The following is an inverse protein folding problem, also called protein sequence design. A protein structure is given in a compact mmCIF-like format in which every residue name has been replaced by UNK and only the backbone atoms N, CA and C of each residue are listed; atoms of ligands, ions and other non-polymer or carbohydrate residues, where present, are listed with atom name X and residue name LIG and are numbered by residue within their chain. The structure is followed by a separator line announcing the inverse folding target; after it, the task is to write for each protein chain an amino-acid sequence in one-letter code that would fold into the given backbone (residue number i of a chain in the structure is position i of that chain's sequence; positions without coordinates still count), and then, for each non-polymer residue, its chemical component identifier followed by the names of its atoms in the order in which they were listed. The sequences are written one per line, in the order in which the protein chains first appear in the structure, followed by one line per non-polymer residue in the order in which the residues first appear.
data_IF_604733558196
#
_entry.id   IF_604733558196
#
_cell.length_a   1.000
_cell.length_b   1.000
_cell.length_c   1.000
_cell.angle_alpha   90.00
_cell.angle_beta   90.00
_cell.angle_gamma   90.00
#
_symmetry.space_group_name_H-M   'P 1'
#
loop_
_entity.id
_entity.type
_entity.pdbx_description
1 polymer ?
#
# COMPACT_ATOMS: atom_id res chain seq x y z
N UNK A 1 60.12 -29.66 22.89
CA UNK A 1 59.67 -28.53 24.15
C UNK A 1 58.71 -27.77 23.52
N UNK A 2 57.52 -28.05 24.26
CA UNK A 2 56.04 -26.95 23.44
C UNK A 2 56.13 -25.92 23.24
N UNK A 3 55.18 -25.04 22.17
CA UNK A 3 53.98 -24.16 22.62
C UNK A 3 53.04 -23.82 21.26
N UNK A 4 52.20 -24.26 21.24
CA UNK A 4 50.29 -23.85 21.01
C UNK A 4 50.19 -22.69 20.19
N UNK A 5 49.28 -22.70 19.11
CA UNK A 5 47.78 -21.56 18.85
C UNK A 5 48.87 -21.11 18.42
N UNK A 6 47.03 -20.51 16.91
CA UNK A 6 46.11 -19.92 17.40
C UNK A 6 45.43 -20.18 15.61
N UNK A 7 44.01 -20.77 16.06
CA UNK A 7 43.02 -20.95 14.71
C UNK A 7 42.73 -19.47 14.32
N UNK A 8 42.16 -19.22 12.88
CA UNK A 8 41.24 -18.25 12.65
C UNK A 8 41.15 -17.50 11.47
N UNK A 9 39.66 -18.35 10.83
CA UNK A 9 38.81 -17.02 9.99
C UNK A 9 39.40 -16.42 8.44
N UNK A 10 38.84 -17.41 7.65
CA UNK A 10 37.68 -16.96 6.83
C UNK A 10 37.68 -15.55 6.11
N UNK A 11 38.15 -15.25 5.12
CA UNK A 11 36.73 -13.62 4.55
C UNK A 11 37.01 -14.11 3.44
N UNK A 12 35.53 -13.95 3.35
CA UNK A 12 34.54 -14.15 2.19
C UNK A 12 34.39 -13.42 1.38
N UNK A 13 34.04 -13.29 -0.36
CA UNK A 13 34.30 -11.79 -0.77
C UNK A 13 33.09 -10.92 -0.61
N UNK A 14 33.40 -9.72 -0.65
CA UNK A 14 33.09 -8.93 -0.28
C UNK A 14 31.61 -8.30 -0.99
N UNK A 15 30.55 -8.63 0.07
CA UNK A 15 29.30 -8.26 -0.78
C UNK A 15 29.29 -6.73 -1.18
N UNK A 16 29.03 -6.24 -2.51
CA UNK A 16 29.22 -4.59 -2.60
C UNK A 16 27.39 -4.40 -1.86
N UNK A 17 27.51 -3.33 -1.13
CA UNK A 17 26.07 -2.61 -0.44
C UNK A 17 26.03 -2.10 -1.67
N UNK A 18 24.38 -3.00 -2.50
CA UNK A 18 23.29 -2.49 -3.25
C UNK A 18 23.00 -1.50 -2.39
N UNK A 19 23.19 -0.45 -2.93
CA UNK A 19 22.08 1.19 -2.56
C UNK A 19 20.64 0.53 -2.46
N UNK A 20 19.83 -0.24 -2.31
CA UNK A 20 18.61 -0.62 -1.84
C UNK A 20 17.86 0.69 -1.93
N UNK A 21 17.28 1.35 -3.44
CA UNK A 21 16.48 2.40 -2.62
C UNK A 21 15.04 1.67 -1.60
N UNK A 22 14.44 2.82 -0.99
CA UNK A 22 13.65 2.66 0.05
C UNK A 22 12.11 2.22 -0.52
N UNK A 23 12.20 1.24 -0.86
CA UNK A 23 10.79 0.23 -1.34
C UNK A 23 9.81 0.04 -0.35
N UNK A 24 9.02 1.24 -0.57
CA UNK A 24 7.57 0.69 0.11
C UNK A 24 6.32 -0.13 0.29
N UNK A 25 6.82 -0.94 1.25
CA UNK A 25 5.47 -2.07 1.03
C UNK A 25 4.44 -2.26 0.27
N UNK A 26 3.88 -0.86 0.12
CA UNK A 26 2.20 -0.69 -0.96
C UNK A 26 3.20 -0.70 -1.78
N UNK A 27 4.06 0.09 -2.49
CA UNK A 27 4.88 -0.23 -4.15
C UNK A 27 4.78 -1.25 -4.44
N UNK A 28 5.38 -2.64 -3.76
CA UNK A 28 5.86 -3.94 -3.83
C UNK A 28 4.80 -4.64 -4.03
N UNK A 29 3.35 -4.47 -3.61
CA UNK A 29 2.81 -5.20 -3.77
C UNK A 29 2.18 -5.57 -5.28
N UNK A 30 2.25 -4.95 -5.91
CA UNK A 30 2.20 -5.34 -7.83
C UNK A 30 3.32 -6.03 -7.75
N UNK A 31 4.13 -6.20 -7.36
CA UNK A 31 5.51 -6.58 -7.40
C UNK A 31 5.30 -8.54 -7.31
N UNK A 32 4.57 -8.39 -6.22
CA UNK A 32 3.47 -9.73 -5.65
C UNK A 32 2.71 -10.01 -6.20
N UNK A 33 1.79 -9.37 -7.03
CA UNK A 33 0.53 -9.93 -7.26
C UNK A 33 0.84 -10.37 -8.91
N UNK A 34 2.09 -10.06 -9.58
CA UNK A 34 3.10 -11.06 -10.59
C UNK A 34 3.67 -11.88 -10.21
N UNK A 35 4.15 -12.29 -9.08
CA UNK A 35 5.16 -13.28 -8.68
C UNK A 35 4.24 -14.46 -8.35
N UNK A 36 3.03 -14.20 -7.57
CA UNK A 36 2.25 -15.32 -7.13
C UNK A 36 0.54 -15.26 -7.07
N UNK A 37 0.58 -16.01 -7.83
CA UNK A 37 -1.11 -16.11 -8.71
C UNK A 37 -2.14 -16.42 -6.91
N UNK A 38 -1.38 -16.61 -6.04
CA UNK A 38 -2.50 -16.28 -4.50
C UNK A 38 -2.64 -15.18 -4.31
N UNK A 39 -1.53 -13.83 -4.46
CA UNK A 39 -1.70 -12.96 -3.79
C UNK A 39 -2.14 -11.94 -5.05
N UNK A 40 -2.47 -12.44 -6.12
CA UNK A 40 -3.34 -11.68 -7.26
C UNK A 40 -4.47 -11.80 -6.65
N UNK A 41 -5.42 -13.01 -6.05
CA UNK A 41 -7.01 -13.28 -5.79
C UNK A 41 -6.56 -12.62 -4.32
N UNK A 42 -5.89 -12.07 -3.74
CA UNK A 42 -6.03 -11.10 -2.62
C UNK A 42 -6.52 -10.02 -2.72
N UNK A 43 -7.57 -9.12 -1.93
CA UNK A 43 -7.46 -8.16 -1.17
C UNK A 43 -6.29 -7.44 -0.56
N UNK A 44 -5.67 -5.92 -0.48
CA UNK A 44 -4.83 -5.45 0.14
C UNK A 44 -4.97 -5.92 1.85
N UNK A 45 -6.14 -5.61 2.24
CA UNK A 45 -6.31 -5.73 3.76
C UNK A 45 -6.35 -7.02 4.28
N UNK A 46 -6.65 -8.15 3.16
CA UNK A 46 -6.17 -10.06 3.07
C UNK A 46 -4.98 -10.31 3.26
N UNK A 47 -4.06 -9.43 2.42
CA UNK A 47 -2.61 -9.35 1.88
C UNK A 47 -1.80 -10.05 3.20
N UNK A 48 -1.84 -8.92 4.33
CA UNK A 48 -1.23 -9.08 5.51
C UNK A 48 -1.25 -10.16 6.57
N UNK A 49 -2.66 -10.97 6.31
CA UNK A 49 -3.24 -12.04 7.40
C UNK A 49 -1.72 -13.43 6.27
N UNK A 50 -1.78 -13.25 5.54
CA UNK A 50 -0.69 -14.43 4.72
C UNK A 50 0.38 -14.11 4.92
N UNK A 51 1.03 -13.06 4.17
CA UNK A 51 2.73 -12.17 3.87
C UNK A 51 2.50 -11.93 4.78
N UNK A 52 3.98 -11.63 5.08
CA UNK A 52 4.69 -10.44 5.82
C UNK A 52 5.61 -9.69 5.06
N UNK A 53 6.09 -8.91 5.53
CA UNK A 53 6.90 -7.79 4.91
C UNK A 53 8.22 -7.52 4.91
N UNK A 54 9.72 -8.57 4.49
CA UNK A 54 10.49 -8.59 4.56
C UNK A 54 11.74 -7.19 4.53
N UNK A 55 11.74 -6.54 5.66
CA UNK A 55 12.30 -5.23 5.36
C UNK A 55 14.07 -5.46 4.64
N UNK A 56 14.66 -6.65 5.24
CA UNK A 56 16.31 -6.59 4.58
C UNK A 56 16.42 -7.25 3.48
N UNK A 57 15.27 -7.81 2.87
CA UNK A 57 14.78 -8.18 1.22
C UNK A 57 14.21 -7.34 0.52
N UNK A 58 13.26 -6.54 1.11
CA UNK A 58 12.15 -5.52 0.53
C UNK A 58 11.21 -6.73 -0.45
N UNK A 59 10.96 -8.01 0.48
CA UNK A 59 10.15 -8.78 -0.17
C UNK A 59 8.76 -9.26 0.58
N UNK A 60 7.72 -9.54 0.20
CA UNK A 60 6.83 -9.96 0.66
C UNK A 60 7.31 -11.78 0.85
N UNK A 61 7.15 -12.62 2.06
CA UNK A 61 7.36 -13.66 2.45
C UNK A 61 5.78 -14.44 3.11
N UNK A 62 5.50 -15.69 2.75
CA UNK A 62 4.40 -16.42 3.70
C UNK A 62 4.57 -16.59 4.73
N UNK A 63 3.58 -16.05 5.63
CA UNK A 63 3.75 -16.23 7.42
C UNK A 63 4.09 -17.77 7.80
N UNK A 64 5.08 -17.79 8.56
CA UNK A 64 5.36 -19.03 9.27
C UNK A 64 4.49 -19.32 10.42
N UNK A 65 4.00 -18.57 10.93
CA UNK A 65 3.05 -18.78 12.28
C UNK A 65 1.65 -18.05 11.99
N UNK A 66 0.65 -19.39 12.12
CA UNK A 66 -0.85 -19.02 12.52
C UNK A 66 -1.17 -20.63 12.40
N UNK A 67 -3.33 -20.56 11.96
CA UNK A 67 -3.51 -21.47 11.33
C UNK A 67 -3.63 -21.80 10.22
N UNK A 68 -3.11 -22.84 9.66
CA UNK A 68 -3.08 -23.58 8.25
C UNK A 68 -4.02 -23.25 7.58
N UNK A 69 -4.15 -22.87 6.31
CA UNK A 69 -4.91 -22.39 5.43
C UNK A 69 -5.09 -24.09 4.61
N UNK A 70 -6.47 -24.58 4.67
CA UNK A 70 -6.71 -25.91 3.77
C UNK A 70 -6.52 -25.90 2.39
N UNK A 71 -6.94 -24.85 1.50
CA UNK A 71 -6.60 -24.19 0.59
C UNK A 71 -5.47 -24.60 -0.45
N UNK A 72 -4.43 -24.38 0.28
CA UNK A 72 -3.07 -24.65 -0.10
C UNK A 72 -2.03 -24.76 1.07
N UNK A 73 -1.08 -26.17 0.94
CA UNK A 73 -0.28 -26.74 1.82
C UNK A 73 0.95 -25.95 1.72
N UNK A 74 1.01 -25.51 3.04
CA UNK A 74 2.00 -24.97 3.81
C UNK A 74 1.86 -23.44 3.85
N UNK A 75 0.86 -23.09 3.40
CA UNK A 75 0.36 -21.55 3.88
C UNK A 75 -0.32 -21.08 5.03
N UNK A 76 -0.15 -20.26 5.99
CA UNK A 76 -0.57 -19.96 6.99
C UNK A 76 -0.99 -18.81 7.25
N UNK A 77 -2.21 -18.57 7.97
CA UNK A 77 -2.67 -17.15 7.63
C UNK A 77 -2.76 -16.63 9.67
N UNK A 78 -3.20 -15.43 9.58
CA UNK A 78 -3.41 -14.78 10.96
C UNK A 78 -4.42 -13.93 11.46
N UNK A 79 -4.97 -13.25 11.54
CA UNK A 79 -5.84 -12.39 11.63
C UNK A 79 -5.14 -11.21 12.41
N UNK A 80 -4.11 -10.96 11.68
CA UNK A 80 -3.39 -9.69 11.94
C UNK A 80 -3.88 -8.29 11.13
N UNK A 81 -4.87 -7.57 11.91
CA UNK A 81 -4.94 -6.07 11.48
C UNK A 81 -3.72 -5.68 11.02
N UNK A 82 -3.87 -5.14 9.60
CA UNK A 82 -2.43 -3.99 9.39
C UNK A 82 -2.53 -3.11 10.36
N UNK A 83 -1.34 -3.12 10.73
CA UNK A 83 -0.90 -1.65 11.33
C UNK A 83 -0.99 -0.58 10.44
N UNK A 84 -2.24 -0.14 9.92
CA UNK A 84 -2.71 1.35 9.04
C UNK A 84 -1.67 1.94 9.29
N UNK A 85 -1.04 2.24 8.08
CA UNK A 85 0.08 3.72 8.23
C UNK A 85 -0.66 5.31 7.78
N UNK A 86 0.20 5.45 8.87
CA UNK A 86 -0.36 6.94 9.09
C UNK A 86 -0.36 8.12 7.62
N UNK A 87 -1.34 8.17 7.15
CA UNK A 87 -0.54 9.19 5.95
C UNK A 87 -0.84 10.47 6.42
N UNK A 88 -0.03 11.54 6.62
CA UNK A 88 0.24 12.86 6.84
C UNK A 88 -1.23 13.29 5.57
N UNK A 89 -1.88 14.59 6.48
CA UNK A 89 -3.08 14.72 5.41
C UNK A 89 -2.43 15.47 4.40
N UNK A 90 -0.83 15.99 4.38
CA UNK A 90 -0.35 16.81 3.49
C UNK A 90 -0.31 15.55 2.04
N UNK A 91 -0.02 14.72 2.20
CA UNK A 91 0.36 13.56 1.39
C UNK A 91 -0.87 12.98 0.97
N UNK A 92 -2.40 13.67 0.18
CA UNK A 92 -3.26 13.49 -0.31
C UNK A 92 -3.59 11.88 -1.23
N UNK A 93 -2.42 12.15 -1.84
CA UNK A 93 -2.12 11.37 -3.12
C UNK A 93 -2.08 9.71 -2.32
N UNK A 94 -1.44 9.72 -1.26
CA UNK A 94 -0.96 8.33 -0.61
C UNK A 94 -2.03 8.05 -0.24
N UNK A 95 -2.99 9.00 0.45
CA UNK A 95 -4.18 8.93 0.93
C UNK A 95 -5.15 8.07 -0.36
N UNK A 96 -5.53 8.41 -1.05
CA UNK A 96 -6.39 8.09 -2.50
C UNK A 96 -6.21 7.07 -2.84
N UNK A 97 -4.65 6.30 -2.81
CA UNK A 97 -4.10 5.44 -3.56
C UNK A 97 -4.22 4.53 -2.88
N UNK A 98 -4.23 4.34 -1.18
CA UNK A 98 -4.39 3.41 -0.52
C UNK A 98 -5.59 3.31 0.05
N UNK A 99 -6.85 4.05 -0.33
CA UNK A 99 -8.25 3.71 -0.59
C UNK A 99 -8.38 2.82 -1.83
N UNK A 100 -7.97 3.19 -3.00
CA UNK A 100 -8.33 2.21 -4.05
C UNK A 100 -7.40 0.88 -3.79
N UNK A 101 -6.71 0.28 -3.40
CA UNK A 101 -6.14 -0.87 -2.92
C UNK A 101 -6.47 -1.44 -2.05
N UNK A 102 -8.04 -0.86 -1.13
CA UNK A 102 -8.91 -1.89 -0.35
C UNK A 102 -9.91 -2.07 -1.25
N UNK A 103 -10.15 -1.58 -2.07
CA UNK A 103 -11.41 -1.67 -2.91
C UNK A 103 -11.27 -2.65 -4.17
N UNK A 104 -10.17 -1.95 -4.89
CA UNK A 104 -9.17 -3.11 -6.29
C UNK A 104 -8.94 -4.60 -6.37
N UNK A 105 -9.40 -5.70 -6.78
CA UNK A 105 -8.35 -6.45 -6.62
C UNK A 105 -7.75 -6.71 -7.39
N UNK A 106 -6.41 -7.44 -7.51
CA UNK A 106 -5.03 -7.86 -8.54
C UNK A 106 -4.94 -6.20 -9.33
N UNK A 107 -4.52 -5.03 -8.87
CA UNK A 107 -4.04 -4.03 -9.55
C UNK A 107 -2.43 -4.62 -9.82
N UNK A 108 -2.42 -5.07 -11.28
CA UNK A 108 -1.46 -5.47 -12.28
C UNK A 108 -0.84 -3.99 -12.38
N UNK A 109 -1.43 -2.64 -12.29
CA UNK A 109 -0.11 -1.39 -12.93
C UNK A 109 -1.33 -0.23 -11.80
N UNK A 110 -0.29 0.93 -11.72
CA UNK A 110 -1.06 1.79 -11.25
C UNK A 110 -2.00 2.65 -12.00
N UNK A 111 -2.22 2.08 -13.81
CA UNK A 111 -2.94 2.80 -14.30
C UNK A 111 -4.52 1.87 -14.02
N UNK A 112 -4.17 0.68 -13.80
CA UNK A 112 -5.39 -0.02 -13.51
C UNK A 112 -6.19 0.46 -12.16
N UNK A 113 -5.56 0.55 -11.21
CA UNK A 113 -5.88 1.58 -10.05
C UNK A 113 -6.67 2.65 -10.48
N UNK A 114 -6.33 3.68 -11.37
CA UNK A 114 -6.85 4.15 -11.96
C UNK A 114 -7.74 4.31 -13.33
N UNK A 115 -8.10 2.94 -13.10
CA UNK A 115 -9.80 2.57 -14.05
C UNK A 115 -10.32 2.21 -13.50
N UNK A 116 -11.77 3.17 -13.47
CA UNK A 116 -13.03 2.66 -13.23
C UNK A 116 -14.21 2.43 -14.63
N UNK A 117 -14.92 1.51 -14.54
CA UNK A 117 -15.77 1.09 -16.08
C UNK A 117 -15.05 1.19 -17.04
N UNK A 118 -13.62 1.03 -17.42
CA UNK A 118 -13.74 1.28 -18.89
C UNK A 118 -12.74 2.97 -19.12
N UNK A 119 -12.97 3.75 -17.69
CA UNK A 119 -12.16 4.92 -18.57
C UNK A 119 -11.22 5.20 -17.36
N UNK A 120 -10.05 5.79 -17.90
CA UNK A 120 -8.65 6.09 -17.14
C UNK A 120 -8.91 7.67 -16.28
N UNK A 121 -9.47 7.25 -15.26
CA UNK A 121 -8.85 8.57 -14.40
C UNK A 121 -7.65 9.25 -14.67
N UNK A 122 -7.20 11.01 -14.23
CA UNK A 122 -6.17 11.79 -14.14
C UNK A 122 -5.64 11.38 -12.99
N UNK A 123 -6.46 11.20 -12.09
CA UNK A 123 -6.16 11.41 -10.87
C UNK A 123 -6.69 10.00 -9.80
N UNK A 124 -6.11 9.83 -8.34
CA UNK A 124 -6.46 8.94 -8.00
C UNK A 124 -7.34 9.28 -6.66
N UNK A 125 -7.72 10.41 -7.20
CA UNK A 125 -9.18 11.20 -6.54
C UNK A 125 -10.36 11.41 -7.20
N UNK A 126 -10.00 11.46 -8.32
CA UNK A 126 -11.35 11.27 -9.28
C UNK A 126 -11.58 9.96 -9.45
N UNK A 127 -10.70 8.96 -9.25
CA UNK A 127 -11.02 6.95 -8.74
C UNK A 127 -11.88 6.87 -7.93
N UNK A 128 -10.91 7.39 -6.89
CA UNK A 128 -12.02 7.43 -5.71
C UNK A 128 -13.54 8.02 -5.76
N UNK A 129 -13.68 9.14 -6.02
CA UNK A 129 -14.81 9.64 -6.61
C UNK A 129 -16.14 8.72 -7.25
N UNK A 130 -15.45 8.41 -8.69
CA UNK A 130 -16.39 8.00 -9.24
C UNK A 130 -16.92 6.19 -8.52
N UNK A 131 -15.95 5.80 -7.65
CA UNK A 131 -16.17 4.40 -7.16
C UNK A 131 -17.23 5.10 -5.69
N UNK A 132 -17.18 6.02 -5.52
CA UNK A 132 -18.16 6.45 -4.31
C UNK A 132 -17.47 6.27 -3.07
N UNK A 133 -16.33 6.39 -2.77
CA UNK A 133 -15.32 6.24 -1.65
C UNK A 133 -15.30 7.70 -0.94
N UNK A 134 -14.98 8.62 -1.50
CA UNK A 134 -15.65 10.15 -1.26
C UNK A 134 -16.53 10.05 -1.90
N UNK A 135 -16.93 11.59 -1.01
CA UNK A 135 -18.26 12.22 -1.45
C UNK A 135 -17.22 13.63 -2.32
N UNK A 136 -18.52 13.98 -3.24
CA UNK A 136 -17.92 15.00 -3.99
C UNK A 136 -18.15 16.36 -3.24
N UNK A 137 -17.05 16.85 -2.47
CA UNK A 137 -16.68 18.19 -2.12
C UNK A 137 -17.46 19.72 -3.00
N UNK A 138 -18.45 19.14 -3.70
CA UNK A 138 -19.16 20.19 -5.20
C UNK A 138 -20.28 21.23 -3.64
N UNK A 139 -20.71 20.31 -3.36
CA UNK A 139 -21.88 21.08 -2.15
C UNK A 139 -20.91 22.19 -1.81
N UNK A 140 -19.88 21.85 -0.86
CA UNK A 140 -19.41 22.56 0.23
C UNK A 140 -18.62 23.54 -0.44
N UNK A 141 -18.28 24.17 -1.68
CA UNK A 141 -17.95 24.75 -2.99
C UNK A 141 -18.72 25.48 -2.91
N UNK A 142 -19.99 24.87 -3.50
CA UNK A 142 -21.30 26.30 -4.02
C UNK A 142 -21.86 26.69 -2.41
N UNK A 143 -21.66 26.17 -1.53
CA UNK A 143 -21.97 26.88 -0.20
C UNK A 143 -21.07 27.78 0.08
N UNK A 144 -19.53 27.70 -0.15
CA UNK A 144 -18.97 28.81 0.18
C UNK A 144 -18.44 29.93 -0.94
N UNK A 145 -19.45 29.72 -2.24
CA UNK A 145 -19.11 30.74 -3.05
C UNK A 145 -20.79 31.35 -2.51
N UNK A 146 -21.63 30.66 -2.52
CA UNK A 146 -22.70 30.95 -2.42
C UNK A 146 -22.75 32.53 -1.13
N UNK A 147 -21.83 31.86 0.31
CA UNK A 147 -21.63 32.54 1.69
C UNK A 147 -21.02 33.57 0.84
N UNK A 148 -20.02 33.69 -0.04
CA UNK A 148 -19.14 34.64 -0.42
C UNK A 148 -20.06 35.70 -1.21
N UNK A 149 -20.79 35.22 -1.93
CA UNK A 149 -21.54 36.07 -2.89
C UNK A 149 -22.43 36.88 -1.81
N UNK A 150 -23.18 36.39 -0.54
CA UNK A 150 -23.87 36.75 -0.09
C UNK A 150 -23.66 37.80 0.95
N UNK A 151 -23.43 39.58 0.58
CA UNK A 151 -23.21 40.29 1.22
C UNK A 151 -24.28 40.56 2.26
N UNK A 152 -23.64 40.87 3.47
CA UNK A 152 -24.79 40.71 4.78
C UNK A 152 -24.91 42.34 4.11
N UNK A 153 -26.37 42.35 4.36
CA UNK A 153 -26.99 44.15 4.64
C UNK A 153 -26.58 44.84 4.83
N UNK A 154 -25.82 45.93 4.15
CA UNK A 154 -25.15 46.95 4.13
C UNK A 154 -26.26 47.79 4.89
N UNK A 155 -26.06 48.05 6.24
CA UNK A 155 -26.93 48.56 6.92
C UNK A 155 -27.12 49.90 6.51
N UNK A 156 -28.26 50.61 6.03
CA UNK A 156 -28.16 51.96 5.51
C UNK A 156 -28.85 52.54 6.49
N UNK A 157 -27.77 53.58 7.01
CA UNK A 157 -27.76 54.63 8.12
C UNK A 157 -28.95 55.29 7.37
#
# INVERSE_FOLDING_TARGET
MSRWLISSLARTPQNTPSTKKATSPLLSLARLCTQDEFASTLLYNQVPKYYTWNNGNKTWQFRKQGQVVPEQAGIRSRDALERVYTVHPTNSECFHLRLLLHEVQDPMSFTDLRTFEGRVCETYKEACQLRRLLQNDEHWNEALEAAAASQSPKILC
#
